data_IF_905949789081
#
_entry.id   IF_905949789081
#
_cell.length_a   1.000
_cell.length_b   1.000
_cell.length_c   1.000
_cell.angle_alpha   90.00
_cell.angle_beta   90.00
_cell.angle_gamma   90.00
#
_symmetry.space_group_name_H-M   'P 1'
#
loop_
_entity.id
_entity.type
_entity.pdbx_description
1 polymer ?
#
# COMPACT_ATOMS: atom_id res chain seq x y z
N UNK A 1 30.84 -5.54 -7.45
CA UNK A 1 29.55 -5.17 -7.37
C UNK A 1 29.43 -4.16 -7.67
N UNK A 2 28.87 -3.52 -8.71
CA UNK A 2 28.70 -1.81 -8.81
C UNK A 2 27.94 -1.51 -7.96
N UNK A 3 28.61 -0.04 -7.38
CA UNK A 3 27.89 0.65 -6.41
C UNK A 3 26.97 1.31 -7.42
N UNK A 4 25.76 1.26 -7.08
CA UNK A 4 24.74 1.72 -7.55
C UNK A 4 24.68 3.08 -7.44
N UNK A 5 25.04 3.99 -8.32
CA UNK A 5 25.21 5.76 -7.99
C UNK A 5 23.74 6.33 -8.57
N UNK A 6 22.91 6.37 -7.40
CA UNK A 6 21.79 7.22 -7.30
C UNK A 6 21.99 9.04 -7.73
N UNK A 7 21.34 9.35 -8.82
CA UNK A 7 21.27 10.54 -9.05
C UNK A 7 21.20 11.66 -7.66
N UNK A 8 21.68 12.42 -7.34
CA UNK A 8 21.81 13.50 -6.35
C UNK A 8 21.05 14.63 -6.36
N UNK A 9 20.37 15.23 -6.37
CA UNK A 9 19.04 14.67 -5.29
C UNK A 9 17.94 13.49 -5.52
N UNK A 10 17.95 12.79 -4.72
CA UNK A 10 16.82 11.76 -5.06
C UNK A 10 15.75 12.68 -4.35
N UNK A 11 14.49 12.53 -4.87
CA UNK A 11 13.29 13.16 -4.65
C UNK A 11 12.75 13.05 -2.91
N UNK A 12 12.47 14.17 -2.73
CA UNK A 12 12.07 14.13 -1.15
C UNK A 12 10.59 13.57 -1.02
N UNK A 13 9.85 13.46 -2.25
CA UNK A 13 8.59 12.91 -1.55
C UNK A 13 8.53 12.19 -3.44
N UNK A 14 7.67 10.88 -3.40
CA UNK A 14 7.56 10.28 -4.45
C UNK A 14 5.62 9.85 -4.48
N UNK A 15 5.19 9.69 -5.38
CA UNK A 15 3.46 9.35 -5.81
C UNK A 15 3.23 8.21 -6.41
N UNK A 16 2.51 7.69 -6.35
CA UNK A 16 2.76 6.30 -7.07
C UNK A 16 1.20 6.18 -7.19
N UNK A 17 0.47 5.93 -8.48
CA UNK A 17 -0.86 5.92 -8.29
C UNK A 17 -0.92 4.14 -9.08
N UNK A 18 -1.45 3.30 -8.30
CA UNK A 18 -1.13 1.96 -8.96
C UNK A 18 -2.46 1.03 -9.55
N UNK A 19 -1.82 1.32 -10.21
CA UNK A 19 -2.92 0.95 -12.00
C UNK A 19 -2.70 -0.67 -12.75
N UNK A 20 -3.55 -1.02 -13.07
CA UNK A 20 -2.83 -2.54 -13.77
C UNK A 20 -3.23 -3.57 -13.17
N UNK A 21 -3.69 -3.42 -12.30
CA UNK A 21 -3.83 -4.75 -10.84
C UNK A 21 -5.39 -5.91 -11.77
N UNK A 22 -6.37 -4.95 -12.29
CA UNK A 22 -7.57 -5.60 -13.07
C UNK A 22 -6.78 -6.34 -14.29
N UNK A 23 -6.06 -5.56 -14.89
CA UNK A 23 -5.53 -6.15 -16.41
C UNK A 23 -5.02 -6.74 -16.40
N UNK A 24 -3.90 -7.01 -15.23
CA UNK A 24 -2.61 -7.85 -15.28
C UNK A 24 -3.34 -9.13 -14.62
N UNK A 25 -4.42 -9.36 -14.28
CA UNK A 25 -5.39 -10.69 -13.42
C UNK A 25 -5.58 -11.29 -15.10
N UNK A 26 -6.83 -9.94 -15.83
CA UNK A 26 -7.03 -10.47 -16.92
C UNK A 26 -6.25 -10.94 -17.71
N UNK A 27 -5.26 -10.78 -18.22
CA UNK A 27 -4.43 -11.33 -19.03
C UNK A 27 -3.43 -12.60 -18.39
N UNK A 28 -4.07 -12.95 -17.30
CA UNK A 28 -3.35 -14.46 -16.78
C UNK A 28 -5.20 -15.01 -16.89
N UNK A 29 -6.03 -14.85 -17.00
CA UNK A 29 -7.17 -15.09 -16.91
C UNK A 29 -7.67 -15.67 -15.32
N UNK A 30 -6.96 -14.45 -14.50
CA UNK A 30 -7.46 -14.81 -13.15
C UNK A 30 -8.59 -14.15 -12.89
N UNK A 31 -9.46 -14.03 -11.59
CA UNK A 31 -9.94 -12.47 -10.99
C UNK A 31 -9.52 -11.73 -10.62
N UNK A 32 -10.02 -10.43 -10.76
CA UNK A 32 -9.33 -9.22 -10.46
C UNK A 32 -8.80 -9.47 -8.86
N UNK A 33 -9.16 -9.95 -8.28
CA UNK A 33 -8.73 -9.81 -6.74
C UNK A 33 -7.12 -10.19 -6.83
N UNK A 34 -7.25 -11.11 -7.87
CA UNK A 34 -5.69 -12.44 -7.49
C UNK A 34 -4.63 -10.89 -8.06
N UNK A 35 -5.16 -9.90 -9.23
CA UNK A 35 -4.14 -8.79 -9.39
C UNK A 35 -3.99 -7.84 -8.44
N UNK A 36 -4.74 -7.75 -7.63
CA UNK A 36 -4.67 -7.03 -6.02
C UNK A 36 -3.87 -7.54 -5.30
N UNK A 37 -3.86 -8.59 -4.75
CA UNK A 37 -3.53 -9.71 -4.55
C UNK A 37 -1.54 -9.09 -4.65
N UNK A 38 -1.07 -9.34 -6.18
CA UNK A 38 0.04 -9.09 -6.91
C UNK A 38 0.67 -7.84 -6.35
N UNK A 39 -0.77 -6.91 -6.32
CA UNK A 39 -0.36 -5.36 -6.06
C UNK A 39 0.03 -4.98 -4.90
N UNK A 40 -0.42 -5.94 -3.41
CA UNK A 40 0.46 -5.51 -2.18
C UNK A 40 1.32 -6.62 -2.00
N UNK A 41 1.93 -7.03 -3.33
CA UNK A 41 3.17 -7.32 -2.92
C UNK A 41 4.33 -6.72 -3.75
N UNK A 42 3.88 -5.69 -5.00
CA UNK A 42 4.80 -4.91 -5.28
C UNK A 42 4.24 -3.19 -4.78
N UNK A 43 3.60 -3.35 -3.69
CA UNK A 43 3.54 -2.35 -3.11
C UNK A 43 4.76 -2.75 -1.57
N UNK A 44 4.72 -3.78 -1.09
CA UNK A 44 5.77 -3.60 -0.24
C UNK A 44 7.06 -3.93 -0.69
N UNK A 45 7.41 -4.23 -1.97
CA UNK A 45 8.80 -3.39 -2.44
C UNK A 45 9.16 -2.47 -2.83
N UNK A 46 7.88 -1.70 -3.35
CA UNK A 46 8.39 -0.34 -3.67
C UNK A 46 8.19 0.23 -1.88
N UNK A 47 8.43 0.16 -1.01
CA UNK A 47 7.93 0.58 0.38
C UNK A 47 9.29 0.48 0.43
N UNK A 48 9.61 -1.19 0.85
CA UNK A 48 11.35 -1.58 0.91
C UNK A 48 12.37 -0.75 0.38
N UNK A 49 12.30 -0.46 -1.22
CA UNK A 49 13.11 0.11 -2.20
C UNK A 49 13.52 1.73 -1.52
N UNK A 50 12.25 2.52 -1.76
CA UNK A 50 11.93 3.63 -0.99
C UNK A 50 12.28 4.23 0.29
N UNK A 51 12.78 2.82 1.09
CA UNK A 51 13.02 2.87 2.74
C UNK A 51 14.69 2.89 2.23
N UNK A 52 15.16 1.86 1.46
CA UNK A 52 16.60 1.61 1.37
C UNK A 52 17.41 2.99 0.72
N UNK A 53 16.90 2.97 -0.69
CA UNK A 53 17.46 3.85 -0.97
C UNK A 53 17.19 5.91 -0.37
N UNK A 54 16.63 5.77 0.50
CA UNK A 54 16.63 6.76 1.37
C UNK A 54 15.31 7.87 0.77
N UNK A 55 14.15 7.73 0.06
CA UNK A 55 13.34 8.03 0.05
C UNK A 55 12.19 8.45 1.39
N UNK A 56 12.29 9.88 1.53
CA UNK A 56 11.78 10.22 3.17
C UNK A 56 9.70 10.02 3.10
N UNK A 57 9.40 10.34 1.70
CA UNK A 57 8.37 10.30 1.94
C UNK A 57 7.58 9.21 0.37
N UNK A 58 6.90 8.42 0.57
CA UNK A 58 6.32 7.81 -0.34
C UNK A 58 4.16 7.84 -0.26
N UNK A 59 3.94 7.89 -0.84
CA UNK A 59 2.17 8.05 -1.08
C UNK A 59 1.89 7.12 -2.28
N UNK A 60 1.28 6.46 -1.66
CA UNK A 60 0.33 5.33 -2.81
C UNK A 60 -1.09 5.37 -2.83
N UNK A 61 -1.53 5.26 -3.75
CA UNK A 61 -2.93 5.64 -4.53
C UNK A 61 -3.51 4.42 -3.99
N UNK A 62 -4.17 3.90 -2.87
CA UNK A 62 -4.21 2.25 -3.01
C UNK A 62 -5.90 2.24 -3.30
N UNK A 63 -6.96 3.15 -3.09
CA UNK A 63 -8.61 3.21 -3.19
C UNK A 63 -9.15 4.66 -3.76
N UNK A 64 -9.83 4.24 -4.77
CA UNK A 64 -10.50 5.36 -5.24
C UNK A 64 -11.69 5.51 -4.99
N UNK A 65 -12.13 7.03 -5.24
CA UNK A 65 -13.74 6.99 -4.98
C UNK A 65 -14.62 6.61 -5.56
N UNK A 66 -14.36 5.84 -6.70
CA UNK A 66 -14.74 5.32 -7.78
C UNK A 66 -14.48 3.75 -7.90
N UNK A 67 -13.64 3.31 -7.04
CA UNK A 67 -13.31 2.09 -6.79
C UNK A 67 -14.96 1.27 -5.80
N UNK A 68 -16.01 2.42 -5.06
CA UNK A 68 -17.17 2.15 -4.40
C UNK A 68 -18.04 1.68 -5.54
N UNK A 69 -17.99 2.19 -6.76
CA UNK A 69 -18.53 1.58 -7.65
C UNK A 69 -18.62 0.01 -8.26
N UNK A 70 -17.83 -0.46 -7.92
CA UNK A 70 -17.44 -1.88 -8.39
C UNK A 70 -18.72 -2.92 -7.64
N UNK A 71 -18.59 -3.73 -8.16
CA UNK A 71 -19.70 -5.09 -7.42
C UNK A 71 -19.17 -4.84 -6.17
N UNK A 72 -20.35 -5.50 -5.31
CA UNK A 72 -19.99 -5.35 -3.25
C UNK A 72 -18.88 -6.67 -3.02
N UNK A 73 -18.56 -7.78 -3.79
CA UNK A 73 -18.34 -8.61 -3.67
C UNK A 73 -17.00 -8.46 -4.14
N UNK A 74 -16.45 -7.34 -4.72
CA UNK A 74 -15.32 -7.05 -5.50
C UNK A 74 -14.55 -5.99 -4.01
N UNK A 75 -15.93 -5.01 -3.72
CA UNK A 75 -14.84 -3.95 -2.57
C UNK A 75 -14.99 -4.81 -1.54
N UNK A 76 -15.83 -6.21 -1.24
CA UNK A 76 -15.67 -6.54 0.13
C UNK A 76 -14.32 -7.34 0.15
N UNK A 77 -13.85 -8.12 -0.58
CA UNK A 77 -12.75 -8.87 -1.54
C UNK A 77 -11.42 -7.39 -1.14
N UNK A 78 -11.30 -6.32 -1.34
CA UNK A 78 -10.25 -5.32 -1.52
C UNK A 78 -10.15 -4.86 0.14
N UNK A 79 -11.04 -4.75 0.61
CA UNK A 79 -11.39 -4.45 2.24
C UNK A 79 -10.78 -5.13 3.40
N UNK A 80 -10.84 -6.90 2.84
CA UNK A 80 -10.33 -7.93 3.43
C UNK A 80 -8.83 -8.36 3.06
N UNK A 81 -8.17 -7.88 2.01
CA UNK A 81 -6.77 -7.78 1.84
C UNK A 81 -6.57 -6.58 1.85
N UNK A 82 -6.97 -5.56 2.63
CA UNK A 82 -6.16 -4.06 2.64
C UNK A 82 -5.86 -4.31 4.36
N UNK A 83 -6.93 -4.88 5.30
CA UNK A 83 -6.89 -5.43 6.04
C UNK A 83 -5.58 -6.20 6.75
N UNK A 84 -6.06 -7.76 5.77
CA UNK A 84 -4.56 -8.35 6.02
C UNK A 84 -3.29 -7.97 5.88
N UNK A 85 -3.30 -7.06 4.78
CA UNK A 85 -1.85 -6.63 4.32
C UNK A 85 -1.55 -5.54 5.70
N UNK A 86 -2.36 -4.45 6.35
CA UNK A 86 -2.21 -4.11 7.51
C UNK A 86 -1.76 -4.34 8.35
N UNK A 87 -1.98 -5.67 9.03
CA UNK A 87 -1.69 -6.54 10.09
C UNK A 87 -0.43 -7.21 9.86
N UNK A 88 -0.26 -7.80 8.40
CA UNK A 88 1.11 -8.60 7.93
C UNK A 88 2.22 -7.36 7.98
N UNK A 89 2.04 -6.19 7.56
CA UNK A 89 3.11 -5.63 7.38
C UNK A 89 3.68 -4.43 8.72
N UNK A 90 2.58 -4.77 9.84
CA UNK A 90 2.33 -3.42 10.61
C UNK A 90 4.43 -4.10 11.80
N UNK A 91 5.10 -5.45 11.42
CA UNK A 91 5.89 -5.87 11.74
C UNK A 91 7.11 -5.46 11.20
N UNK A 92 7.25 -5.25 9.80
CA UNK A 92 8.04 -5.09 8.75
C UNK A 92 8.47 -3.70 9.32
N UNK A 93 6.83 -2.70 9.32
CA UNK A 93 6.71 -1.46 9.42
C UNK A 93 7.79 -0.93 10.62
N UNK A 94 7.99 -1.53 11.92
CA UNK A 94 8.28 -1.18 13.03
C UNK A 94 9.95 -1.44 12.89
N UNK A 95 10.00 -2.52 12.23
CA UNK A 95 11.64 -2.85 11.55
C UNK A 95 12.09 -1.98 11.27
N UNK A 96 11.37 -1.91 10.05
CA UNK A 96 12.66 -0.90 8.86
C UNK A 96 12.17 0.93 9.46
N UNK A 97 11.43 1.04 10.71
CA UNK A 97 11.41 2.78 10.98
C UNK A 97 10.50 3.41 10.18
N UNK A 98 9.73 2.80 9.28
CA UNK A 98 8.37 3.40 8.66
C UNK A 98 7.63 3.92 9.22
N UNK A 99 6.99 5.08 8.83
CA UNK A 99 5.66 5.77 10.11
C UNK A 99 4.66 5.52 8.61
N UNK A 100 3.43 4.91 9.37
CA UNK A 100 2.27 5.16 8.31
C UNK A 100 1.50 6.42 8.45
N UNK A 101 1.00 6.78 6.91
CA UNK A 101 -0.16 7.69 7.54
C UNK A 101 -1.11 7.51 6.51
N UNK A 102 -2.74 8.31 6.37
CA UNK A 102 -3.35 7.72 5.78
C UNK A 102 -4.24 9.04 5.22
N UNK A 103 -4.34 9.46 4.05
CA UNK A 103 -5.02 10.81 3.59
C UNK A 103 -6.69 10.29 3.04
N UNK A 104 -7.69 10.89 3.30
CA UNK A 104 -8.80 10.54 2.66
C UNK A 104 -9.89 10.17 3.47
N UNK A 105 -11.31 9.39 3.12
CA UNK A 105 -12.23 9.78 3.42
C UNK A 105 -12.04 7.86 4.49
N UNK A 106 -11.90 7.87 5.29
CA UNK A 106 -11.49 6.92 6.35
C UNK A 106 -12.58 6.40 7.00
N UNK A 107 -13.76 7.53 7.39
CA UNK A 107 -14.81 6.89 7.70
C UNK A 107 -15.87 5.86 6.97
N UNK A 108 -15.64 6.09 5.86
CA UNK A 108 -16.02 4.82 4.50
C UNK A 108 -15.52 3.62 4.22
N UNK A 109 -14.69 3.30 5.37
CA UNK A 109 -13.95 2.01 5.59
C UNK A 109 -14.63 1.37 6.59
N UNK A 110 -15.08 0.26 6.30
CA UNK A 110 -15.56 -0.93 7.16
C UNK A 110 -14.92 -0.49 8.94
N UNK A 111 -15.86 -1.08 9.73
CA UNK A 111 -15.21 -0.67 10.87
C UNK A 111 -13.78 -1.86 11.14
N UNK A 112 -14.27 -2.70 11.21
CA UNK A 112 -12.72 -3.74 11.70
C UNK A 112 -11.64 -3.54 10.67
N UNK A 113 -11.52 -2.56 9.73
CA UNK A 113 -10.32 -2.29 8.68
C UNK A 113 -10.12 -1.03 9.15
N UNK A 114 -11.29 -0.10 9.59
CA UNK A 114 -10.81 1.35 9.92
C UNK A 114 -10.12 0.92 11.21
N UNK A 115 -10.17 0.42 12.04
CA UNK A 115 -9.69 0.01 13.54
C UNK A 115 -8.43 -0.47 13.28
N UNK A 116 -8.08 -1.27 12.56
CA UNK A 116 -6.61 -2.03 12.46
C UNK A 116 -5.75 -0.91 11.48
N UNK A 117 -6.43 0.13 10.53
CA UNK A 117 -5.27 1.08 9.74
C UNK A 117 -5.30 1.99 11.16
N UNK A 118 -6.40 2.44 11.95
CA UNK A 118 -5.76 3.21 12.90
C UNK A 118 -4.61 2.62 13.98
N UNK A 119 -4.86 1.50 14.25
CA UNK A 119 -3.82 0.92 14.72
C UNK A 119 -1.97 0.75 14.58
N UNK A 120 -2.44 0.64 13.27
CA UNK A 120 -0.85 0.87 12.70
C UNK A 120 -0.42 2.09 12.52
N UNK A 121 -1.32 2.82 12.45
CA UNK A 121 -0.29 4.34 12.50
C UNK A 121 -0.19 4.83 13.27
N UNK A 122 -0.94 4.13 14.85
CA UNK A 122 -0.79 4.47 16.66
C UNK A 122 0.74 4.13 16.55
N UNK A 123 0.70 2.55 16.03
CA UNK A 123 2.07 1.50 16.24
C UNK A 123 3.33 2.06 15.59
N UNK A 124 3.07 3.06 14.63
CA UNK A 124 3.82 3.24 13.25
C UNK A 124 4.11 4.77 13.81
N UNK A 125 3.58 5.47 15.27
CA UNK A 125 3.56 7.21 15.17
C UNK A 125 5.39 7.71 15.49
N UNK A 126 6.25 6.54 16.25
CA UNK A 126 7.60 7.07 16.37
C UNK A 126 9.00 6.48 15.35
N UNK A 127 7.89 5.74 14.17
CA UNK A 127 9.10 5.84 13.31
C UNK A 127 9.33 7.15 12.79
N UNK A 128 10.09 7.10 11.66
CA UNK A 128 10.80 8.20 10.53
C UNK A 128 9.64 8.47 9.19
#
# INVERSE_FOLDING_TARGET
MDEISYPDPLPRHVAIIMDGNGRWAQQRRRPRLFGHKAGADSVREAVETAREVGIRHLSLYAFSTENWQRPGLEVKGLMTLLKTYLQSELATMKKNGIRLACFGQKYRLPDDVRKMLDRVIAETKGCS
#
